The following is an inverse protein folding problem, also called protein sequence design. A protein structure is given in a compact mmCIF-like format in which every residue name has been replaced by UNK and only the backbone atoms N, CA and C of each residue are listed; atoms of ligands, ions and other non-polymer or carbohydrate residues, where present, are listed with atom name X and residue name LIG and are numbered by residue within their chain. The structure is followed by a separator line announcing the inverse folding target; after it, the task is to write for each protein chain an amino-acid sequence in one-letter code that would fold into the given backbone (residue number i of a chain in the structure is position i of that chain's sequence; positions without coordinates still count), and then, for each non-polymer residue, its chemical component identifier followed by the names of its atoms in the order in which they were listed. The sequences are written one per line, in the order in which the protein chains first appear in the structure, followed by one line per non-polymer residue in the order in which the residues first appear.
data_IF_655830468167
#
_entry.id   IF_655830468167
#
_cell.length_a   1.000
_cell.length_b   1.000
_cell.length_c   1.000
_cell.angle_alpha   90.00
_cell.angle_beta   90.00
_cell.angle_gamma   90.00
#
_symmetry.space_group_name_H-M   'P 1'
#
loop_
_entity.id
_entity.type
_entity.pdbx_description
1 polymer ?
#
# COMPACT_ATOMS: atom_id res chain seq x y z
N UNK A 1 -38.79 10.76 -14.45
CA UNK A 1 -38.29 10.01 -14.37
C UNK A 1 -36.80 9.99 -14.02
N UNK A 2 -35.78 11.30 -14.55
CA UNK A 2 -34.62 11.00 -14.12
C UNK A 2 -34.64 12.40 -12.69
N UNK A 3 -35.64 13.17 -12.58
CA UNK A 3 -35.90 13.99 -10.91
C UNK A 3 -36.38 13.22 -10.38
N UNK A 4 -37.09 11.98 -10.44
CA UNK A 4 -37.86 10.69 -9.72
C UNK A 4 -36.55 9.77 -9.08
N UNK A 5 -35.58 9.79 -10.16
CA UNK A 5 -34.59 8.70 -9.65
C UNK A 5 -33.55 9.40 -8.98
N UNK A 6 -33.06 10.80 -9.26
CA UNK A 6 -32.29 11.64 -8.01
C UNK A 6 -32.97 11.39 -6.54
N UNK A 7 -34.11 11.54 -6.57
CA UNK A 7 -34.76 11.96 -5.19
C UNK A 7 -35.08 10.01 -4.90
N UNK A 8 -35.17 9.22 -4.92
CA UNK A 8 -34.86 8.19 -4.53
C UNK A 8 -33.99 7.71 -4.40
N UNK A 9 -32.66 8.02 -5.19
CA UNK A 9 -31.24 7.71 -4.48
C UNK A 9 -30.65 8.46 -3.40
N UNK A 10 -31.39 9.38 -3.02
CA UNK A 10 -31.36 10.70 -2.31
C UNK A 10 -32.15 9.81 -0.90
N UNK A 11 -33.16 9.19 -0.69
CA UNK A 11 -34.00 8.81 0.01
C UNK A 11 -33.20 7.49 0.38
N UNK A 12 -32.44 6.77 -0.45
CA UNK A 12 -31.88 5.47 0.52
C UNK A 12 -30.37 6.55 0.78
N UNK A 13 -30.06 7.47 0.61
CA UNK A 13 -28.72 7.52 1.16
C UNK A 13 -29.48 8.33 2.55
N UNK A 14 -30.49 8.83 2.16
CA UNK A 14 -30.71 9.73 4.29
C UNK A 14 -30.90 8.23 4.85
N UNK A 15 -31.23 6.93 4.38
CA UNK A 15 -31.49 5.62 5.25
C UNK A 15 -29.71 4.72 5.41
N UNK A 16 -28.99 5.18 4.82
CA UNK A 16 -27.84 4.26 4.18
C UNK A 16 -27.88 3.12 4.12
N UNK A 17 -28.89 3.40 2.79
CA UNK A 17 -28.55 2.00 1.82
C UNK A 17 -27.62 1.96 0.63
N UNK A 18 -26.63 2.10 1.08
CA UNK A 18 -25.64 2.76 -0.57
C UNK A 18 -25.15 1.85 -1.67
N UNK A 19 -25.62 0.42 -0.91
CA UNK A 19 -25.33 -0.65 -1.55
C UNK A 19 -26.61 -0.58 -2.98
N UNK A 20 -27.81 -0.09 -2.31
CA UNK A 20 -29.00 0.20 -3.31
C UNK A 20 -28.93 0.82 -4.40
N UNK A 21 -28.22 2.48 -4.13
CA UNK A 21 -27.59 3.38 -4.89
C UNK A 21 -26.85 2.66 -5.80
N UNK A 22 -25.86 2.09 -5.74
CA UNK A 22 -24.60 1.01 -6.69
C UNK A 22 -25.19 0.32 -7.18
N UNK A 23 -25.89 -0.76 -7.01
CA UNK A 23 -26.58 -1.63 -7.52
C UNK A 23 -27.92 -0.90 -8.48
N UNK A 24 -28.36 0.24 -8.21
CA UNK A 24 -28.80 0.64 -9.33
C UNK A 24 -28.91 1.23 -10.52
N UNK A 25 -27.32 2.53 -9.84
CA UNK A 25 -26.98 3.20 -11.10
C UNK A 25 -25.64 1.87 -11.74
N UNK A 26 -25.58 1.20 -11.21
CA UNK A 26 -24.67 0.27 -12.12
C UNK A 26 -25.59 -0.42 -13.03
N UNK A 27 -26.68 -0.81 -12.97
CA UNK A 27 -27.85 -1.23 -13.64
C UNK A 27 -28.27 -0.62 -14.79
N UNK A 28 -27.78 1.24 -15.18
CA UNK A 28 -27.80 1.80 -15.72
C UNK A 28 -26.27 1.64 -17.11
N UNK A 29 -26.18 1.65 -18.15
CA UNK A 29 -25.15 1.25 -19.21
C UNK A 29 -24.29 3.10 -18.65
N UNK A 30 -22.90 2.70 -18.89
CA UNK A 30 -21.58 3.50 -18.58
C UNK A 30 -22.16 4.89 -19.80
N UNK A 31 -22.13 4.60 -20.45
CA UNK A 31 -22.43 5.33 -21.95
C UNK A 31 -23.99 6.95 -21.94
N UNK A 32 -24.60 6.16 -20.58
CA UNK A 32 -26.19 7.19 -20.36
C UNK A 32 -25.73 7.10 -18.62
N UNK A 33 -24.64 7.09 -17.77
CA UNK A 33 -24.53 7.94 -16.90
C UNK A 33 -24.17 9.22 -17.01
N UNK A 34 -25.32 10.35 -16.33
CA UNK A 34 -24.82 11.18 -16.55
C UNK A 34 -24.08 11.78 -15.34
N UNK A 35 -23.45 13.34 -15.37
CA UNK A 35 -22.94 13.99 -14.10
C UNK A 35 -23.24 13.35 -12.78
N UNK A 36 -24.58 13.48 -12.88
CA UNK A 36 -24.97 13.92 -11.07
C UNK A 36 -25.63 12.00 -10.83
N UNK A 37 -25.24 11.19 -11.67
CA UNK A 37 -25.79 9.57 -11.53
C UNK A 37 -24.28 9.19 -11.01
N UNK A 38 -22.87 9.66 -11.59
CA UNK A 38 -21.69 9.68 -11.66
C UNK A 38 -21.25 9.77 -9.95
N UNK A 39 -21.50 11.28 -9.79
CA UNK A 39 -21.86 11.97 -8.74
C UNK A 39 -22.23 11.10 -7.21
N UNK A 40 -23.37 10.68 -7.66
CA UNK A 40 -24.52 10.03 -6.76
C UNK A 40 -23.49 8.30 -6.22
N UNK A 41 -23.04 8.00 -7.21
CA UNK A 41 -22.57 6.70 -7.55
C UNK A 41 -20.93 6.70 -6.38
N UNK A 42 -20.18 7.21 -6.91
CA UNK A 42 -18.93 8.22 -6.41
C UNK A 42 -19.21 8.53 -4.65
N UNK A 43 -20.30 8.63 -4.20
CA UNK A 43 -21.11 9.44 -3.21
C UNK A 43 -20.75 8.16 -2.13
N UNK A 44 -21.66 7.26 -2.96
CA UNK A 44 -21.73 5.79 -2.56
C UNK A 44 -21.12 4.71 -2.12
N UNK A 45 -19.85 4.94 -3.16
CA UNK A 45 -18.43 4.60 -3.27
C UNK A 45 -18.19 4.32 -1.78
N UNK A 46 -17.30 6.34 -1.82
CA UNK A 46 -16.77 6.57 -0.98
C UNK A 46 -17.70 6.14 1.07
N UNK A 47 -19.06 6.22 0.94
CA UNK A 47 -19.73 5.28 2.25
C UNK A 47 -19.59 3.80 2.24
N UNK A 48 -19.58 3.34 1.22
CA UNK A 48 -19.11 1.77 0.95
C UNK A 48 -17.41 1.87 1.62
N UNK A 49 -16.66 2.00 1.76
CA UNK A 49 -14.97 1.98 1.62
C UNK A 49 -14.71 1.65 0.29
N UNK A 50 -15.32 1.70 -0.88
CA UNK A 50 -15.05 1.60 -2.44
C UNK A 50 -13.98 2.84 -2.88
N UNK A 51 -13.74 3.23 -2.53
CA UNK A 51 -12.67 4.53 -2.55
C UNK A 51 -11.77 4.54 -4.04
N UNK A 52 -11.03 3.11 -4.38
CA UNK A 52 -10.74 2.86 -5.69
C UNK A 52 -11.81 3.46 -6.98
N UNK A 53 -12.66 2.68 -6.72
CA UNK A 53 -13.82 3.10 -7.62
C UNK A 53 -14.38 4.29 -7.91
N UNK A 54 -15.12 5.01 -6.05
CA UNK A 54 -15.46 6.00 -6.16
C UNK A 54 -13.98 7.61 -6.73
N UNK A 55 -12.71 7.20 -6.71
CA UNK A 55 -11.59 8.06 -7.77
C UNK A 55 -12.08 8.05 -9.06
N UNK A 56 -11.79 6.78 -9.61
CA UNK A 56 -12.20 6.13 -11.30
C UNK A 56 -13.49 7.10 -11.42
N UNK A 57 -14.41 6.97 -11.06
CA UNK A 57 -16.11 7.08 -11.32
C UNK A 57 -15.79 8.58 -11.39
N UNK A 58 -14.82 9.51 -10.19
CA UNK A 58 -15.23 10.89 -10.75
C UNK A 58 -14.35 11.35 -11.45
N UNK A 59 -13.11 10.67 -11.57
CA UNK A 59 -12.40 11.20 -12.75
C UNK A 59 -12.68 11.26 -13.84
N UNK A 60 -13.85 10.15 -13.97
CA UNK A 60 -14.61 10.09 -15.85
C UNK A 60 -15.27 11.16 -16.17
N UNK A 61 -15.62 12.55 -15.10
CA UNK A 61 -16.34 13.07 -15.28
C UNK A 61 -15.84 14.75 -15.17
N UNK A 62 -13.56 14.75 -15.04
CA UNK A 62 -13.25 15.35 -13.96
C UNK A 62 -13.25 16.85 -15.27
N UNK A 63 -13.90 16.89 -16.03
CA UNK A 63 -14.40 18.38 -17.01
C UNK A 63 -15.25 18.68 -16.59
N UNK A 64 -16.32 18.20 -16.41
CA UNK A 64 -17.56 18.55 -15.22
C UNK A 64 -17.05 19.06 -13.85
N UNK A 65 -16.45 18.57 -13.41
CA UNK A 65 -16.20 18.46 -11.97
C UNK A 65 -15.50 19.21 -11.48
N UNK A 66 -14.63 20.24 -11.83
CA UNK A 66 -13.56 21.20 -11.97
C UNK A 66 -13.40 21.98 -11.70
N UNK A 67 -15.00 22.87 -11.45
CA UNK A 67 -15.36 23.69 -10.84
C UNK A 67 -16.72 23.15 -9.99
N UNK A 68 -16.47 22.18 -9.11
CA UNK A 68 -17.51 21.64 -8.32
C UNK A 68 -17.01 21.26 -7.14
N UNK A 69 -17.02 22.28 -5.83
CA UNK A 69 -16.44 22.07 -5.13
C UNK A 69 -16.74 20.57 -3.74
N UNK A 70 -18.74 20.05 -4.10
CA UNK A 70 -18.85 18.36 -3.60
C UNK A 70 -17.78 17.66 -4.29
N UNK A 71 -17.38 18.04 -5.64
CA UNK A 71 -17.15 16.64 -6.58
C UNK A 71 -15.45 16.82 -6.04
N UNK A 72 -14.76 17.99 -5.49
CA UNK A 72 -13.07 18.58 -5.48
C UNK A 72 -13.57 17.76 -3.84
N UNK A 73 -14.42 17.87 -2.74
CA UNK A 73 -14.43 17.34 -1.68
C UNK A 73 -14.58 15.79 -1.89
N UNK A 74 -15.18 15.31 -2.44
CA UNK A 74 -15.53 13.75 -2.86
C UNK A 74 -14.27 13.04 -3.40
N UNK A 75 -13.79 13.70 -4.15
CA UNK A 75 -12.15 13.06 -4.74
C UNK A 75 -11.11 13.33 -3.45
N UNK A 76 -11.10 14.29 -3.02
CA UNK A 76 -10.12 14.59 -1.90
C UNK A 76 -10.51 13.08 -1.04
N UNK A 77 -11.61 13.20 -0.21
CA UNK A 77 -12.29 12.26 0.64
C UNK A 77 -11.12 10.67 0.07
N UNK A 78 -11.87 10.50 -1.15
CA UNK A 78 -11.45 9.05 -1.45
C UNK A 78 -10.10 9.15 -1.88
N UNK A 79 -8.95 9.80 -2.11
CA UNK A 79 -8.11 9.72 -2.40
C UNK A 79 -7.07 9.76 -1.26
N UNK A 80 -7.97 10.60 0.06
CA UNK A 80 -7.70 10.52 1.46
C UNK A 80 -7.54 8.83 2.56
N UNK A 81 -8.39 8.19 1.83
CA UNK A 81 -8.92 6.33 1.79
C UNK A 81 -7.84 5.80 1.62
N UNK A 82 -7.45 6.07 0.04
CA UNK A 82 -6.02 5.12 -0.65
C UNK A 82 -4.55 5.92 -0.29
N UNK A 83 -4.17 6.37 1.09
CA UNK A 83 -3.20 7.21 1.49
C UNK A 83 -2.30 7.48 -0.06
N UNK A 84 -3.46 8.61 -0.74
CA UNK A 84 -3.11 9.04 -2.06
C UNK A 84 -2.84 10.54 -1.68
N UNK A 85 -2.20 11.48 -0.51
CA UNK A 85 -2.28 12.54 0.11
C UNK A 85 -1.65 13.78 -0.39
N UNK A 86 -0.96 13.66 -1.58
CA UNK A 86 -0.66 14.51 -2.12
C UNK A 86 -1.76 14.81 -3.45
N UNK A 87 -2.40 13.84 -3.98
CA UNK A 87 -3.55 14.16 -4.77
C UNK A 87 -5.10 14.57 -3.63
N UNK A 88 -4.71 14.02 -2.36
CA UNK A 88 -5.87 14.66 -1.87
C UNK A 88 -5.74 15.76 -1.47
N UNK A 89 -4.78 16.51 -1.06
CA UNK A 89 -4.43 17.55 -0.79
C UNK A 89 -4.72 18.69 -1.88
N UNK A 90 -4.91 18.34 -2.84
CA UNK A 90 -4.50 18.97 -4.16
C UNK A 90 -6.14 19.59 -4.52
N UNK A 91 -7.27 18.55 -4.50
CA UNK A 91 -8.47 18.02 -4.49
C UNK A 91 -9.72 19.01 -2.88
N UNK A 92 -8.72 18.87 -2.13
CA UNK A 92 -9.43 19.77 -0.72
C UNK A 92 -8.80 21.14 -1.28
N UNK A 93 -7.87 21.55 -1.74
CA UNK A 93 -7.08 23.18 -1.48
C UNK A 93 -8.10 23.48 -2.35
N UNK A 94 -8.31 22.86 -3.88
CA UNK A 94 -9.29 23.56 -5.09
C UNK A 94 -10.92 23.55 -4.39
N UNK A 95 -11.21 22.47 -3.39
CA UNK A 95 -12.29 22.78 -2.70
C UNK A 95 -12.58 23.57 -2.19
N UNK A 96 -11.52 24.14 -1.13
CA UNK A 96 -11.60 25.63 -0.35
C UNK A 96 -11.45 26.67 -1.20
N UNK A 97 -10.75 26.97 -2.54
CA UNK A 97 -10.83 27.96 -3.55
C UNK A 97 -12.51 28.18 -4.13
N UNK A 98 -13.39 27.04 -3.96
CA UNK A 98 -14.35 27.02 -5.30
C UNK A 98 -15.72 27.34 -3.63
N UNK A 99 -15.28 26.79 -2.45
CA UNK A 99 -16.31 26.57 -1.70
C UNK A 99 -15.15 27.59 -0.11
N UNK A 100 -15.09 28.65 -0.15
CA UNK A 100 -14.17 29.14 1.22
C UNK A 100 -14.94 29.00 2.78
N UNK A 101 -14.19 28.71 3.75
CA UNK A 101 -14.81 28.32 4.74
C UNK A 101 -15.85 27.13 5.00
N UNK A 102 -15.85 26.21 4.19
CA UNK A 102 -16.39 25.16 4.53
C UNK A 102 -15.87 24.49 5.50
N UNK A 103 -16.33 23.99 6.80
CA UNK A 103 -15.72 22.76 7.98
C UNK A 103 -15.10 22.17 7.34
N UNK A 104 -15.72 21.20 7.12
CA UNK A 104 -15.46 19.42 6.72
C UNK A 104 -14.37 19.98 5.69
N UNK A 105 -13.94 20.51 4.99
CA UNK A 105 -12.90 20.85 3.68
C UNK A 105 -11.54 21.12 4.72
N UNK A 106 -11.94 22.62 4.95
CA UNK A 106 -11.23 22.89 6.15
C UNK A 106 -10.28 21.82 7.50
N UNK A 107 -11.12 21.16 8.06
CA UNK A 107 -10.45 19.69 8.63
C UNK A 107 -9.84 18.64 8.20
N UNK A 108 -10.42 18.40 6.94
CA UNK A 108 -9.79 17.67 6.07
C UNK A 108 -8.01 17.88 5.47
N UNK A 109 -8.21 19.49 4.99
CA UNK A 109 -6.73 20.28 5.39
C UNK A 109 -6.45 20.22 6.28
N UNK A 110 -6.48 20.49 7.57
CA UNK A 110 -5.77 20.58 8.82
C UNK A 110 -4.84 19.23 8.73
N UNK A 111 -5.73 17.80 8.80
CA UNK A 111 -5.32 16.74 8.83
C UNK A 111 -4.15 15.76 7.76
N UNK A 112 -4.77 16.35 6.25
CA UNK A 112 -4.00 15.67 5.28
C UNK A 112 -2.37 16.59 4.79
N UNK A 113 -2.41 18.33 5.04
CA UNK A 113 -1.01 18.71 5.11
C UNK A 113 0.10 18.18 5.44
N UNK A 114 0.81 17.62 6.73
CA UNK A 114 1.79 16.66 7.26
C UNK A 114 1.94 15.43 6.41
N UNK A 115 0.64 15.00 6.50
CA UNK A 115 0.80 13.37 6.10
C UNK A 115 1.30 14.15 3.91
N UNK A 116 0.77 14.84 3.87
CA UNK A 116 1.73 15.55 1.97
C UNK A 116 2.36 15.67 1.90
N UNK A 117 3.00 16.40 3.20
CA UNK A 117 4.40 16.60 3.11
C UNK A 117 5.33 15.77 3.46
N UNK A 118 4.99 15.31 4.05
CA UNK A 118 5.62 13.76 4.42
C UNK A 118 5.94 12.54 3.24
N UNK A 119 4.78 12.54 2.85
CA UNK A 119 5.02 12.16 1.32
C UNK A 119 5.88 12.71 0.39
N UNK A 120 5.94 13.82 -0.22
CA UNK A 120 6.14 14.68 -0.37
C UNK A 120 8.39 14.24 -0.42
N UNK A 121 8.38 14.49 1.00
CA UNK A 121 9.42 14.00 1.36
C UNK A 121 10.53 12.76 0.91
N UNK A 122 9.63 11.87 0.91
CA UNK A 122 9.53 10.46 0.76
C UNK A 122 9.48 10.05 -0.52
N UNK A 123 9.04 10.45 -1.51
CA UNK A 123 9.12 10.90 -2.67
C UNK A 123 10.20 11.49 -3.31
N UNK A 124 10.80 12.51 -2.39
CA UNK A 124 11.89 12.73 -3.08
C UNK A 124 13.39 11.99 -2.41
N UNK A 125 13.34 11.18 -1.45
CA UNK A 125 14.28 10.30 -0.74
C UNK A 125 13.95 9.28 -1.70
N UNK A 126 13.39 8.58 -2.04
CA UNK A 126 13.06 7.32 -3.07
C UNK A 126 13.87 7.71 -4.32
N UNK A 127 13.32 8.89 -5.50
CA UNK A 127 13.73 9.06 -6.59
C UNK A 127 15.39 9.09 -6.27
N UNK A 128 16.21 9.70 -5.46
CA UNK A 128 17.62 10.42 -5.06
C UNK A 128 18.35 8.44 -4.96
N UNK A 129 17.29 8.05 -3.70
CA UNK A 129 17.93 6.76 -3.54
C UNK A 129 17.89 5.60 -4.49
N UNK A 130 16.59 5.55 -5.57
CA UNK A 130 16.89 4.52 -6.57
C UNK A 130 17.61 5.19 -7.69
N UNK A 131 17.85 6.39 -7.86
CA UNK A 131 18.92 6.79 -8.69
C UNK A 131 20.10 6.55 -8.27
N UNK A 132 20.61 6.69 -7.02
CA UNK A 132 21.95 6.48 -6.88
C UNK A 132 21.99 4.82 -6.99
N UNK A 133 20.91 3.69 -6.13
CA UNK A 133 20.98 2.48 -6.62
C UNK A 133 21.42 2.04 -8.24
N UNK A 134 20.76 2.74 -8.79
CA UNK A 134 21.17 2.41 -10.37
C UNK A 134 22.13 2.56 -10.91
N UNK A 135 23.32 3.35 -10.29
CA UNK A 135 24.85 4.03 -10.66
C UNK A 135 25.27 2.94 -10.38
N UNK A 136 24.97 2.25 -9.33
CA UNK A 136 25.93 1.43 -8.49
C UNK A 136 26.38 0.45 -9.02
N UNK A 137 24.89 -0.30 -10.56
CA UNK A 137 25.28 -1.27 -11.43
C UNK A 137 24.90 -2.30 -10.67
N UNK A 138 24.27 -2.58 -9.43
CA UNK A 138 23.82 -3.82 -8.35
C UNK A 138 21.84 -3.10 -9.17
N UNK A 139 21.40 -4.16 -9.71
CA UNK A 139 19.87 -4.05 -10.32
C UNK A 139 19.78 -5.38 -10.45
N UNK A 140 18.81 -6.28 -9.95
CA UNK A 140 18.48 -7.68 -9.90
C UNK A 140 19.50 -8.58 -9.77
N UNK A 141 20.40 -8.75 -8.77
CA UNK A 141 21.59 -9.14 -8.40
C UNK A 141 21.43 -10.05 -6.93
N UNK A 142 19.96 -10.53 -6.49
CA UNK A 142 20.07 -11.14 -5.65
C UNK A 142 20.53 -13.14 -5.78
N UNK A 143 21.36 -13.49 -6.83
CA UNK A 143 21.70 -14.64 -7.36
C UNK A 143 23.22 -14.71 -6.75
N UNK A 144 23.90 -13.23 -6.55
CA UNK A 144 24.80 -13.28 -6.24
C UNK A 144 25.21 -12.77 -4.89
N UNK A 145 26.21 -13.25 -4.17
CA UNK A 145 26.70 -12.52 -2.61
C UNK A 145 27.16 -11.26 -2.70
N UNK A 146 26.84 -9.98 -2.01
CA UNK A 146 27.33 -8.88 -1.98
C UNK A 146 27.42 -8.24 -0.87
N UNK A 147 27.89 -7.44 -0.10
CA UNK A 147 28.22 -6.90 1.03
C UNK A 147 27.80 -7.70 2.10
N UNK A 148 26.70 -7.73 2.89
CA UNK A 148 26.05 -8.64 3.73
C UNK A 148 25.18 -9.48 3.66
N UNK A 149 24.90 -9.33 2.02
CA UNK A 149 23.70 -10.68 1.74
C UNK A 149 24.65 -11.61 1.09
N UNK A 150 24.06 -12.85 1.00
CA UNK A 150 24.87 -14.06 0.46
C UNK A 150 23.79 -15.35 0.49
N UNK A 151 23.14 -15.55 -0.60
CA UNK A 151 22.04 -16.37 -0.83
C UNK A 151 22.25 -17.78 -0.32
N UNK A 152 23.59 -18.06 -0.18
CA UNK A 152 23.81 -19.76 0.46
C UNK A 152 23.70 -19.74 1.78
N UNK A 153 22.99 -18.06 2.93
CA UNK A 153 23.22 -18.48 4.06
C UNK A 153 21.91 -17.32 4.61
N UNK A 154 20.99 -17.18 3.81
CA UNK A 154 20.10 -15.90 3.59
C UNK A 154 18.97 -17.01 4.07
N UNK A 155 18.94 -17.93 4.06
CA UNK A 155 17.28 -18.67 4.61
C UNK A 155 17.82 -19.55 6.00
N UNK A 156 16.84 -19.52 6.70
CA UNK A 156 16.98 -20.27 8.11
C UNK A 156 16.56 -21.69 7.52
N UNK A 157 17.41 -22.58 7.64
CA UNK A 157 16.97 -24.10 7.59
C UNK A 157 16.30 -24.54 8.96
N UNK A 158 15.20 -24.64 8.83
CA UNK A 158 14.37 -25.38 10.07
C UNK A 158 12.83 -26.13 9.59
N UNK A 159 12.57 -27.27 10.47
CA UNK A 159 11.39 -27.88 9.93
C UNK A 159 10.17 -26.65 9.95
N UNK A 160 10.10 -26.25 10.81
CA UNK A 160 9.64 -25.08 10.79
C UNK A 160 8.96 -23.82 9.79
N UNK A 161 10.43 -23.72 8.95
CA UNK A 161 10.37 -22.75 8.09
C UNK A 161 9.67 -23.19 6.86
N UNK A 162 9.91 -24.60 6.99
CA UNK A 162 9.66 -25.59 5.62
C UNK A 162 7.96 -25.99 6.05
N UNK A 163 7.73 -26.07 6.83
CA UNK A 163 6.44 -26.33 7.00
C UNK A 163 5.47 -25.24 6.67
N UNK A 164 5.44 -23.90 7.52
CA UNK A 164 5.08 -23.01 7.41
C UNK A 164 5.19 -21.50 6.53
N UNK A 165 5.88 -21.90 5.82
CA UNK A 165 6.29 -20.62 4.77
C UNK A 165 7.29 -21.01 3.43
N UNK A 166 7.91 -21.87 3.56
CA UNK A 166 8.48 -22.64 2.54
C UNK A 166 7.39 -23.29 1.15
N UNK A 167 7.10 -22.21 0.42
CA UNK A 167 6.26 -22.80 -0.60
C UNK A 167 6.72 -23.40 -1.68
N UNK A 168 6.29 -24.43 -2.70
CA UNK A 168 6.68 -24.74 -3.83
C UNK A 168 7.30 -24.04 -4.66
N UNK A 169 8.45 -24.19 -5.88
CA UNK A 169 8.42 -23.65 -6.74
C UNK A 169 7.53 -22.97 -7.85
N UNK A 170 7.42 -21.79 -7.76
CA UNK A 170 6.80 -21.46 -8.90
C UNK A 170 7.00 -21.16 -10.47
N UNK A 171 6.11 -21.33 -11.04
CA UNK A 171 6.03 -21.05 -12.77
C UNK A 171 6.04 -19.92 -13.54
N UNK A 172 6.40 -19.33 -14.96
CA UNK A 172 6.22 -18.00 -14.95
C UNK A 172 4.22 -17.92 -15.36
N UNK A 173 3.39 -19.03 -15.11
CA UNK A 173 1.94 -18.91 -15.22
C UNK A 173 1.77 -18.33 -14.17
N UNK A 174 1.70 -18.85 -13.16
CA UNK A 174 1.93 -18.81 -11.57
C UNK A 174 1.75 -17.02 -11.29
N UNK A 175 2.96 -16.52 -11.46
CA UNK A 175 3.59 -15.29 -11.59
C UNK A 175 2.67 -14.40 -12.26
N UNK A 176 1.96 -14.72 -13.51
CA UNK A 176 1.26 -14.06 -14.15
C UNK A 176 -0.16 -13.65 -13.21
N UNK A 177 -0.48 -14.87 -12.87
CA UNK A 177 -1.60 -15.33 -11.96
C UNK A 177 -1.71 -14.44 -10.64
N UNK A 178 -0.62 -14.49 -9.83
CA UNK A 178 -0.43 -13.50 -8.84
C UNK A 178 -0.44 -12.23 -9.41
N UNK A 179 0.43 -11.83 -9.92
CA UNK A 179 0.36 -10.35 -10.63
C UNK A 179 -0.89 -9.94 -11.12
N UNK A 180 -1.88 -10.60 -11.53
CA UNK A 180 -3.35 -10.07 -11.86
C UNK A 180 -4.24 -10.04 -10.72
N UNK A 181 -3.99 -11.09 -9.86
CA UNK A 181 -4.63 -10.81 -8.78
C UNK A 181 -4.53 -9.92 -8.05
N UNK A 182 -3.16 -9.63 -7.68
CA UNK A 182 -2.75 -8.61 -6.71
C UNK A 182 -2.99 -6.68 -7.19
N UNK A 183 -2.51 -7.25 -8.74
CA UNK A 183 -3.00 -5.93 -9.76
C UNK A 183 -1.64 -5.30 -9.75
N UNK A 184 -0.36 -5.93 -9.60
CA UNK A 184 0.67 -5.12 -9.72
C UNK A 184 2.17 -6.30 -10.17
N UNK A 185 2.83 -5.37 -11.01
CA UNK A 185 3.50 -6.18 -11.04
C UNK A 185 4.88 -6.98 -10.18
N UNK A 186 5.01 -7.85 -10.11
CA UNK A 186 5.84 -8.26 -8.86
C UNK A 186 7.76 -7.56 -9.27
N UNK A 187 8.62 -7.30 -8.56
CA UNK A 187 10.04 -6.53 -8.87
C UNK A 187 11.30 -7.95 -8.98
N UNK A 188 11.35 -7.87 -10.25
CA UNK A 188 12.61 -8.84 -10.68
C UNK A 188 13.08 -9.37 -9.43
N UNK A 189 13.63 -8.42 -8.80
CA UNK A 189 14.83 -9.16 -7.91
C UNK A 189 13.75 -9.36 -7.11
N UNK A 190 12.59 -9.49 -6.18
CA UNK A 190 11.95 -10.37 -5.63
C UNK A 190 11.32 -11.92 -6.34
N UNK A 191 11.51 -12.04 -7.29
CA UNK A 191 11.34 -13.08 -8.42
C UNK A 191 12.74 -13.73 -8.20
N UNK A 192 13.75 -13.41 -8.37
CA UNK A 192 14.94 -13.83 -8.06
C UNK A 192 15.61 -14.35 -7.25
N UNK A 193 15.12 -13.76 -5.84
CA UNK A 193 15.04 -13.88 -4.27
C UNK A 193 14.24 -15.56 -4.64
N UNK A 194 12.91 -15.29 -4.98
CA UNK A 194 11.82 -16.47 -4.32
C UNK A 194 12.16 -18.01 -5.31
N UNK A 195 13.02 -17.53 -5.81
CA UNK A 195 14.18 -18.65 -7.18
C UNK A 195 14.81 -19.63 -6.58
N UNK A 196 15.40 -18.83 -4.95
CA UNK A 196 15.99 -19.69 -4.57
C UNK A 196 15.63 -20.39 -3.36
N UNK A 197 14.52 -19.95 -2.89
CA UNK A 197 13.42 -20.62 -2.01
C UNK A 197 12.53 -19.42 -1.90
N UNK A 198 10.86 -19.98 -2.05
CA UNK A 198 9.93 -19.46 -2.07
C UNK A 198 9.33 -19.42 -0.82
N UNK A 199 9.90 -18.14 -0.28
CA UNK A 199 9.52 -17.85 1.17
C UNK A 199 10.37 -18.45 2.29
N UNK A 200 9.89 -17.91 2.95
CA UNK A 200 11.44 -18.79 4.20
C UNK A 200 11.34 -17.11 5.35
N UNK A 201 11.92 -18.02 6.18
CA UNK A 201 12.58 -16.81 7.38
C UNK A 201 14.29 -16.37 6.93
N UNK A 202 14.22 -15.04 6.82
CA UNK A 202 15.27 -14.76 6.47
C UNK A 202 16.37 -14.75 7.69
N UNK A 203 17.79 -14.98 7.92
CA UNK A 203 18.85 -15.07 9.11
C UNK A 203 18.93 -13.67 9.79
N UNK A 204 18.83 -12.37 8.79
CA UNK A 204 18.70 -11.61 8.78
C UNK A 204 17.79 -10.71 8.95
N UNK A 205 16.93 -10.19 9.94
CA UNK A 205 15.62 -9.71 10.51
C UNK A 205 15.71 -8.61 11.02
N UNK A 206 16.22 -7.60 10.96
CA UNK A 206 16.21 -6.58 11.32
C UNK A 206 16.93 -5.33 9.74
N UNK A 207 15.75 -4.61 9.98
CA UNK A 207 16.30 -3.36 9.06
C UNK A 207 16.22 -2.04 9.66
N UNK A 208 17.82 -1.35 9.63
CA UNK A 208 17.56 0.20 10.30
C UNK A 208 16.56 1.12 9.20
N UNK A 209 16.46 2.21 10.24
CA UNK A 209 15.69 3.30 10.01
C UNK A 209 15.81 4.41 11.01
N UNK A 210 15.69 5.61 9.87
CA UNK A 210 15.82 7.21 10.76
C UNK A 210 14.42 7.39 11.68
N UNK A 211 13.26 7.13 11.51
CA UNK A 211 11.66 7.25 11.40
C UNK A 211 11.52 6.06 12.72
N UNK A 212 10.86 6.60 13.84
CA UNK A 212 10.53 6.01 15.11
C UNK A 212 9.35 5.35 14.53
N UNK A 213 9.13 4.30 15.01
CA UNK A 213 8.15 3.41 14.72
C UNK A 213 7.08 3.26 16.12
N UNK A 214 6.08 2.74 16.52
CA UNK A 214 5.24 2.45 17.68
C UNK A 214 6.17 1.48 18.84
N UNK A 215 7.21 0.55 18.35
CA UNK A 215 8.12 -0.23 19.03
C UNK A 215 9.83 -0.13 18.79
N UNK A 216 10.21 0.60 18.32
CA UNK A 216 11.82 1.09 18.16
C UNK A 216 11.91 2.32 17.59
N UNK A 217 13.13 3.38 17.97
CA UNK A 217 13.46 4.14 17.37
C UNK A 217 13.93 4.12 16.03
N UNK A 218 14.64 3.68 15.72
CA UNK A 218 15.62 3.43 14.95
C UNK A 218 16.13 2.07 13.93
N UNK A 219 14.87 1.33 14.00
CA UNK A 219 14.53 -0.07 13.22
C UNK A 219 13.42 -0.74 13.21
N UNK A 220 12.98 -1.51 12.29
CA UNK A 220 12.07 -2.53 12.38
C UNK A 220 12.47 -3.74 12.18
N UNK A 221 11.60 -4.69 12.78
CA UNK A 221 12.01 -6.37 12.44
C UNK A 221 10.66 -6.97 11.33
N UNK A 222 11.76 -8.16 10.91
CA UNK A 222 10.32 -8.89 10.17
C UNK A 222 10.98 -10.43 10.57
N UNK A 223 9.78 -10.99 9.92
CA UNK A 223 9.84 -12.73 10.93
C UNK A 223 9.42 -13.35 9.49
N UNK A 224 9.17 -13.36 8.73
CA UNK A 224 8.94 -14.07 7.27
C UNK A 224 9.21 -13.32 6.37
N UNK A 225 9.67 -13.90 5.08
CA UNK A 225 8.92 -13.23 3.64
C UNK A 225 8.16 -14.43 2.90
N UNK A 226 6.79 -13.65 2.51
CA UNK A 226 5.68 -14.46 1.87
C UNK A 226 6.35 -15.16 0.66
N UNK A 227 5.96 -16.23 0.31
CA UNK A 227 6.34 -16.91 -1.11
C UNK A 227 5.39 -16.70 -2.16
N UNK A 228 5.57 -16.19 -3.24
CA UNK A 228 4.85 -15.94 -4.53
C UNK A 228 4.24 -17.44 -4.59
N UNK A 229 2.37 -17.75 -4.78
CA UNK A 229 1.62 -18.25 -4.84
C UNK A 229 0.79 -18.62 -3.42
N UNK A 230 -0.15 -19.90 -3.87
CA UNK A 230 -1.62 -19.61 -3.17
C UNK A 230 -1.71 -21.02 -1.82
N UNK A 231 -0.22 -21.63 -1.75
CA UNK A 231 0.03 -22.92 -1.14
C UNK A 231 -0.02 -23.07 0.27
N UNK A 232 0.73 -21.75 0.85
CA UNK A 232 1.22 -21.81 1.84
C UNK A 232 -0.10 -20.63 2.38
N UNK A 233 -0.20 -20.35 3.84
CA UNK A 233 -0.91 -19.82 4.68
C UNK A 233 -0.15 -18.49 4.88
N UNK A 234 0.62 -18.46 4.42
CA UNK A 234 1.58 -16.84 4.77
C UNK A 234 1.94 -16.78 3.31
N UNK A 235 1.82 -16.99 2.13
CA UNK A 235 2.40 -17.29 1.07
C UNK A 235 1.38 -15.25 0.26
N UNK A 236 2.04 -15.26 -0.78
CA UNK A 236 1.60 -13.55 -1.50
C UNK A 236 0.06 -13.49 -1.16
N UNK A 237 -0.81 -14.74 -1.65
CA UNK A 237 -2.10 -15.33 -2.03
C UNK A 237 -2.62 -16.13 -1.43
N UNK A 238 -2.18 -16.66 -0.20
CA UNK A 238 -2.19 -17.81 0.74
C UNK A 238 -3.67 -16.90 1.65
N UNK A 239 -4.12 -17.56 3.09
CA UNK A 239 -5.06 -17.26 3.56
C UNK A 239 -4.97 -16.29 4.02
N UNK A 240 -3.91 -15.77 5.03
CA UNK A 240 -3.33 -14.34 5.64
C UNK A 240 -2.29 -13.43 4.70
N UNK A 241 -2.42 -14.11 3.28
CA UNK A 241 -1.66 -13.20 2.10
C UNK A 241 -2.04 -11.31 2.14
N UNK A 242 -0.90 -11.08 1.58
CA UNK A 242 -1.53 -9.90 0.87
C UNK A 242 -2.97 -8.76 0.95
N UNK A 243 -3.83 -9.95 0.74
CA UNK A 243 -5.34 -9.27 0.30
C UNK A 243 -5.65 -9.60 1.40
N UNK A 244 -5.58 -10.23 2.20
CA UNK A 244 -6.42 -10.39 3.86
C UNK A 244 -6.12 -9.60 4.70
N UNK A 245 -4.73 -9.01 4.50
CA UNK A 245 -3.97 -7.99 5.17
C UNK A 245 -5.04 -6.29 4.87
N UNK A 246 -5.33 -6.30 3.58
CA UNK A 246 -5.87 -4.96 2.81
C UNK A 246 -7.08 -4.94 3.42
N UNK A 247 -8.37 -6.20 2.96
CA UNK A 247 -9.22 -5.91 3.21
C UNK A 247 -9.75 -6.63 4.06
N UNK A 248 -9.25 -7.15 4.93
CA UNK A 248 -9.86 -7.30 6.15
C UNK A 248 -9.01 -7.58 7.64
N UNK A 249 -8.20 -6.80 7.49
CA UNK A 249 -7.37 -5.93 8.79
C UNK A 249 -7.22 -4.32 8.21
N UNK A 250 -7.39 -4.22 7.50
CA UNK A 250 -7.57 -2.79 6.78
C UNK A 250 -6.18 -1.49 6.64
N UNK A 251 -5.71 -2.51 6.28
CA UNK A 251 -3.61 -1.92 5.53
C UNK A 251 -4.36 -1.00 4.42
N UNK A 252 -4.12 -0.19 4.67
CA UNK A 252 -3.64 0.94 3.39
C UNK A 252 -3.49 0.15 2.07
N UNK A 253 -3.82 0.27 1.08
CA UNK A 253 -3.98 -1.15 -0.34
C UNK A 253 -2.94 0.12 -0.93
N UNK A 254 -1.69 -0.11 -0.79
CA UNK A 254 -0.26 1.14 -1.05
C UNK A 254 -0.18 0.16 -2.81
N UNK A 255 -0.17 -1.43 -2.34
CA UNK A 255 0.99 -2.30 -3.53
C UNK A 255 0.48 -3.68 -2.84
N UNK A 256 1.57 -4.30 -2.50
CA UNK A 256 1.90 -5.96 -2.02
C UNK A 256 2.11 -6.02 -0.69
N UNK A 257 1.87 -6.71 0.27
CA UNK A 257 2.43 -7.26 1.36
C UNK A 257 3.40 -7.87 1.35
N UNK A 258 4.73 -7.79 1.86
CA UNK A 258 5.75 -8.98 1.57
C UNK A 258 6.49 -10.19 2.68
N UNK A 259 5.95 -9.27 3.81
CA UNK A 259 6.63 -10.03 5.07
C UNK A 259 5.43 -9.99 6.34
N UNK A 260 5.88 -10.62 7.05
CA UNK A 260 5.04 -11.15 8.46
C UNK A 260 6.40 -10.01 9.50
N UNK A 261 5.86 -9.48 10.24
CA UNK A 261 6.44 -8.84 11.43
C UNK A 261 6.03 -9.76 12.56
N UNK A 262 6.90 -9.43 13.83
CA UNK A 262 7.27 -9.68 15.13
C UNK A 262 5.53 -9.63 16.06
N UNK A 263 4.59 -8.71 15.65
CA UNK A 263 3.46 -8.06 16.11
C UNK A 263 2.47 -9.22 16.14
N UNK A 264 2.54 -9.93 15.25
CA UNK A 264 1.78 -11.19 14.54
C UNK A 264 0.54 -10.35 14.00
N UNK A 265 1.19 -9.04 13.23
CA UNK A 265 -0.18 -8.74 11.89
C UNK A 265 -0.37 -7.36 12.39
N UNK A 266 0.29 -6.19 13.63
CA UNK A 266 0.10 -5.04 14.02
C UNK A 266 0.79 -4.39 12.97
N UNK A 267 1.76 -4.59 12.51
CA UNK A 267 1.90 -4.05 11.23
C UNK A 267 3.08 -4.78 10.36
N UNK A 268 3.20 -4.48 9.00
CA UNK A 268 3.76 -5.01 7.90
C UNK A 268 4.93 -4.62 7.24
N UNK A 269 5.55 -5.12 6.10
CA UNK A 269 6.44 -4.83 5.06
C UNK A 269 5.73 -4.27 4.36
N UNK A 270 5.23 -3.85 3.43
CA UNK A 270 4.98 -3.34 1.86
C UNK A 270 6.04 -3.66 0.59
N UNK A 271 5.76 -3.40 -0.41
CA UNK A 271 5.64 -3.32 -1.91
C UNK A 271 4.79 -1.26 -2.01
N UNK A 272 5.38 -0.26 -2.18
CA UNK A 272 4.50 0.48 -2.15
C UNK A 272 4.75 1.17 -3.51
N UNK A 273 3.56 0.68 -4.49
CA UNK A 273 3.39 1.40 -5.81
C UNK A 273 3.10 3.14 -6.11
N UNK A 274 2.74 3.96 -5.43
CA UNK A 274 2.05 5.38 -5.14
C UNK A 274 2.92 5.67 -5.96
N UNK A 275 4.36 5.96 -6.16
CA UNK A 275 5.27 6.66 -6.84
C UNK A 275 5.54 5.97 -8.35
N UNK A 276 5.04 4.61 -8.38
CA UNK A 276 5.90 4.48 -9.43
C UNK A 276 4.78 3.25 -10.49
N UNK A 277 3.39 3.44 -9.74
CA UNK A 277 2.29 2.73 -10.63
C UNK A 277 2.60 1.37 -10.82
N UNK A 278 1.45 0.21 -10.95
CA UNK A 278 1.45 -0.60 -11.06
C UNK A 278 2.32 -1.71 -11.90
N UNK A 279 2.75 -1.41 -12.76
CA UNK A 279 4.17 -1.57 -13.53
C UNK A 279 5.02 -1.16 -13.42
N UNK A 280 5.38 -0.54 -12.49
CA UNK A 280 6.99 -0.05 -11.87
C UNK A 280 7.85 -0.60 -10.93
N UNK A 281 8.97 -0.35 -10.58
CA UNK A 281 9.66 -0.89 -9.70
C UNK A 281 9.64 -0.16 -8.13
N UNK A 282 8.27 -0.45 -7.14
CA UNK A 282 8.38 -0.42 -5.79
C UNK A 282 9.12 0.24 -4.93
N UNK A 283 9.41 1.10 -4.19
CA UNK A 283 9.95 0.92 -2.87
C UNK A 283 8.69 0.60 -2.14
N UNK A 284 9.79 -0.06 -0.60
CA UNK A 284 9.86 -0.65 0.33
C UNK A 284 9.38 0.13 1.53
N UNK A 285 7.95 -0.08 2.25
CA UNK A 285 7.53 0.80 3.59
C UNK A 285 7.45 -0.22 4.66
N UNK A 286 7.36 0.00 5.62
CA UNK A 286 6.64 -0.40 7.17
C UNK A 286 5.69 0.40 7.18
N UNK A 287 4.27 -0.39 7.80
CA UNK A 287 3.07 -0.24 7.90
C UNK A 287 2.49 -0.17 8.98
N UNK A 288 2.39 0.48 10.24
CA UNK A 288 2.00 -0.02 11.85
C UNK A 288 0.60 -0.09 11.95
N UNK A 289 -0.25 -0.48 12.10
CA UNK A 289 -1.58 -0.38 12.42
C UNK A 289 -1.75 0.03 13.81
N UNK A 290 -0.80 0.21 14.88
CA UNK A 290 -1.17 0.56 15.95
C UNK A 290 -0.46 2.07 16.51
N UNK A 291 -0.04 3.09 15.28
CA UNK A 291 -0.06 4.35 14.64
C UNK A 291 -1.20 4.68 13.66
N UNK A 292 -2.00 4.27 14.00
CA UNK A 292 -2.64 4.60 12.65
C UNK A 292 -2.65 4.71 11.42
N UNK A 293 -1.81 3.32 10.74
CA UNK A 293 -0.84 2.91 9.96
C UNK A 293 -0.36 4.02 9.19
N UNK A 294 0.21 4.60 10.44
CA UNK A 294 1.48 5.22 9.54
C UNK A 294 2.52 4.19 8.79
N UNK A 295 3.01 5.35 7.93
CA UNK A 295 4.09 4.81 6.19
C UNK A 295 5.07 5.31 6.94
N UNK A 296 5.80 4.27 7.06
CA UNK A 296 7.49 4.91 7.50
C UNK A 296 8.20 4.14 5.65
N UNK A 297 8.90 5.17 5.25
CA UNK A 297 9.92 4.34 4.05
C UNK A 297 11.12 3.84 4.07
N UNK A 298 11.35 2.75 3.60
CA UNK A 298 12.99 2.13 4.21
C UNK A 298 13.43 1.74 3.31
N UNK A 299 13.31 1.72 2.63
CA UNK A 299 13.67 1.02 1.12
C UNK A 299 13.87 1.66 -1.09
N UNK A 300 14.68 2.12 -1.48
CA UNK A 300 14.26 2.55 -2.83
C UNK A 300 13.70 1.29 -3.75
N UNK A 301 13.85 -0.13 -3.54
CA UNK A 301 13.64 -1.38 -4.04
C UNK A 301 14.00 -2.15 -2.94
N UNK A 302 13.29 -3.42 -3.56
CA UNK A 302 13.31 -4.71 -2.74
C UNK A 302 14.58 -4.90 -2.51
N UNK A 303 15.18 -4.90 -3.24
CA UNK A 303 16.56 -5.40 -3.60
C UNK A 303 17.73 -4.82 -3.02
N UNK A 304 17.51 -3.17 -2.35
CA UNK A 304 18.33 -2.74 -1.22
C UNK A 304 17.83 -2.93 -0.01
N UNK A 305 15.76 -3.27 0.18
CA UNK A 305 15.97 -3.80 1.22
C UNK A 305 16.39 -4.79 1.13
N UNK A 306 16.49 -5.98 0.85
CA UNK A 306 17.02 -7.23 1.11
C UNK A 306 18.75 -7.47 1.66
N UNK A 307 19.61 -6.36 1.39
CA UNK A 307 20.63 -6.09 1.18
C UNK A 307 21.01 -5.05 2.35
N UNK A 308 19.91 -4.55 2.97
CA UNK A 308 19.85 -3.42 4.09
C UNK A 308 19.94 -4.18 5.44
N UNK A 309 19.03 -5.71 5.26
CA UNK A 309 18.84 -6.53 6.31
C UNK A 309 20.44 -6.37 7.27
N UNK A 310 19.99 -6.70 8.76
CA UNK A 310 20.87 -6.92 9.62
C UNK A 310 20.72 -7.70 10.53
N UNK A 311 21.66 -8.23 11.37
CA UNK A 311 21.64 -8.97 12.52
C UNK A 311 20.71 -8.17 13.61
N UNK A 312 19.39 -8.91 14.42
CA UNK A 312 19.17 -8.55 15.82
C UNK A 312 20.22 -8.01 16.81
N UNK A 313 21.28 -8.66 17.00
CA UNK A 313 22.61 -8.65 18.15
C UNK A 313 22.87 -7.03 18.01
N UNK A 314 22.83 -6.55 16.52
CA UNK A 314 23.00 -4.99 16.58
C UNK A 314 22.45 -4.11 17.03
N UNK A 315 21.27 -4.43 17.74
CA UNK A 315 20.66 -3.48 18.40
C UNK A 315 20.04 -3.86 19.78
N UNK A 316 20.28 -5.14 19.99
CA UNK A 316 20.23 -5.72 21.23
C UNK A 316 21.58 -5.04 22.36
N UNK A 317 23.06 -4.75 21.41
CA UNK A 317 23.91 -4.31 22.52
C UNK A 317 23.41 -2.38 22.59
N UNK A 318 22.66 -1.94 22.15
CA UNK A 318 22.79 -0.70 22.26
C UNK A 318 21.64 -0.38 23.90
N UNK A 319 20.81 -1.25 24.37
CA UNK A 319 20.05 -1.48 25.09
C UNK A 319 20.54 -1.54 26.62
N UNK A 320 21.76 -2.18 26.32
CA UNK A 320 22.52 -2.12 27.45
C UNK A 320 23.35 -1.38 27.53
N UNK A 321 23.61 -0.43 27.03
CA UNK A 321 24.62 0.85 27.36
C UNK A 321 23.78 1.88 28.15
N UNK A 322 22.63 2.24 28.22
CA UNK A 322 21.86 3.23 28.38
C UNK A 322 21.08 3.02 29.49
N UNK A 323 22.05 1.72 30.77
CA UNK A 323 21.87 1.37 32.40
C UNK A 323 22.43 1.75 32.98
N UNK A 324 23.58 2.67 32.98
CA UNK A 324 24.50 2.80 34.00
C UNK A 324 24.48 4.45 34.17
#
# INVERSE_FOLDING_TARGET
MQSELLEQLQSWHEQDEFGRIIERIEAIPETERDYNLIGQLARAYNNTGRYREAVEQLLSVHQQGASDPLWQYRLGYAYCYIANYEQALLAFERADELMPHDESTLEFLRQIRPEADKMRRDRQRHEEELAAFKQSGIQNHLRAASGTYDPATFWVQSDYAQDNHVSDPFDEEEIVSIEQELGYKLPASYIQLMNTQNGGIPALTVFPTKEATSWAEDHIAISSLMGIGHDKIYALAGELGSRFMIEDWGYPDLGIVICDCPSAGHDVVMLDYRFCGPEGEPCVVHVDQENDYEITYLAPNFEAFIRGLVDEDTYDLSDEENED
#
